data_IF_673946073104
#
_entry.id   IF_673946073104
#
_cell.length_a   1.000
_cell.length_b   1.000
_cell.length_c   1.000
_cell.angle_alpha   90.00
_cell.angle_beta   90.00
_cell.angle_gamma   90.00
#
_symmetry.space_group_name_H-M   'P 1'
#
loop_
_entity.id
_entity.type
_entity.pdbx_description
1 polymer ?
#
# COMPACT_ATOMS: atom_id res chain seq x y z
N UNK A 1 -18.42 8.19 21.46
CA UNK A 1 -17.64 9.00 21.11
C UNK A 1 -16.11 8.63 21.09
N UNK A 2 -15.18 8.95 20.23
CA UNK A 2 -14.09 8.65 20.41
C UNK A 2 -13.34 9.86 20.58
N UNK A 3 -12.14 9.43 21.50
CA UNK A 3 -11.45 10.65 21.99
C UNK A 3 -9.90 10.79 21.07
N UNK A 4 -10.23 11.78 20.17
CA UNK A 4 -8.41 11.86 19.58
C UNK A 4 -7.95 12.96 20.10
N UNK A 5 -6.89 12.12 21.08
CA UNK A 5 -6.19 12.36 21.64
C UNK A 5 -4.97 13.17 20.76
N UNK A 6 -5.04 13.89 20.30
CA UNK A 6 -3.19 14.62 19.57
C UNK A 6 -2.42 14.50 20.77
N UNK A 7 -0.95 14.87 19.91
CA UNK A 7 0.35 14.49 20.59
C UNK A 7 0.37 15.42 22.10
N UNK A 8 0.67 14.75 23.22
CA UNK A 8 0.58 15.08 24.42
C UNK A 8 1.88 16.18 24.69
N UNK A 9 1.45 17.13 24.81
CA UNK A 9 2.74 18.60 24.80
C UNK A 9 4.01 18.16 25.35
N UNK A 10 4.78 18.16 24.78
CA UNK A 10 6.29 17.57 25.13
C UNK A 10 6.65 16.48 24.41
N UNK A 11 5.68 15.96 23.53
CA UNK A 11 6.45 14.85 21.86
C UNK A 11 7.17 15.46 21.12
N UNK A 12 8.63 14.81 21.15
CA UNK A 12 9.21 15.55 20.15
C UNK A 12 9.00 14.72 18.52
N UNK A 13 9.12 15.48 17.29
CA UNK A 13 9.38 14.35 16.04
C UNK A 13 10.38 12.73 16.15
N UNK A 14 11.07 12.34 16.75
CA UNK A 14 12.02 11.25 17.31
C UNK A 14 10.75 10.47 18.03
N UNK A 15 10.19 10.99 19.13
CA UNK A 15 8.97 10.13 19.63
C UNK A 15 8.50 9.46 18.81
N UNK A 16 7.39 10.44 17.44
CA UNK A 16 6.52 10.06 16.94
C UNK A 16 7.33 9.26 15.91
N UNK A 17 8.54 9.65 15.26
CA UNK A 17 9.11 8.36 14.48
C UNK A 17 9.30 7.18 15.18
N UNK A 18 9.91 6.93 16.72
CA UNK A 18 10.08 5.58 17.10
C UNK A 18 8.75 4.98 17.73
N UNK A 19 7.80 5.97 17.97
CA UNK A 19 6.15 5.14 17.73
C UNK A 19 5.98 4.92 16.16
N UNK A 20 5.87 5.00 15.27
CA UNK A 20 5.85 4.66 14.00
C UNK A 20 5.99 3.41 14.17
N UNK A 21 7.74 3.53 14.45
CA UNK A 21 8.05 2.58 13.67
C UNK A 21 7.71 0.67 14.71
N UNK A 22 7.65 1.43 15.89
CA UNK A 22 6.89 0.48 16.45
C UNK A 22 5.59 -0.49 16.08
N UNK A 23 4.49 0.76 15.73
CA UNK A 23 3.05 0.15 15.05
C UNK A 23 3.28 -0.50 14.06
N UNK A 24 4.60 -0.33 12.54
CA UNK A 24 4.79 -0.60 11.81
C UNK A 24 5.21 -2.39 12.48
N UNK A 25 6.12 -2.24 12.82
CA UNK A 25 6.72 -4.10 13.94
C UNK A 25 5.36 -4.92 14.10
N UNK A 26 4.48 -4.91 15.07
CA UNK A 26 3.71 -4.50 15.68
C UNK A 26 2.40 -5.13 14.98
N UNK A 27 1.82 -4.20 13.30
CA UNK A 27 0.44 -4.92 12.73
C UNK A 27 1.51 -5.18 11.84
N UNK A 28 1.24 -6.67 11.97
CA UNK A 28 1.46 -7.46 10.73
C UNK A 28 0.45 -8.75 10.15
N UNK A 29 0.13 -9.08 9.20
CA UNK A 29 -1.52 -9.64 8.98
C UNK A 29 -0.51 -10.96 9.14
N UNK A 30 -1.76 -11.89 9.31
CA UNK A 30 -1.49 -13.39 9.49
C UNK A 30 -1.49 -13.84 7.43
N UNK A 31 -2.28 -13.30 7.06
CA UNK A 31 -3.03 -13.66 5.89
C UNK A 31 -3.16 -12.28 4.93
N UNK A 32 -3.07 -11.62 3.52
CA UNK A 32 -4.00 -10.69 3.11
C UNK A 32 -4.11 -10.99 1.39
N UNK A 33 -5.66 -11.03 1.56
CA UNK A 33 -6.02 -11.34 0.31
C UNK A 33 -6.77 -9.76 -0.43
N UNK A 34 -7.35 -9.55 -2.13
CA UNK A 34 -8.13 -8.62 -2.07
C UNK A 34 -9.34 -8.28 -1.93
N UNK A 35 -10.09 -8.87 -1.23
CA UNK A 35 -10.98 -9.01 -0.22
C UNK A 35 -10.51 -8.62 1.45
N UNK A 36 -9.53 -8.81 2.02
CA UNK A 36 -9.34 -7.88 2.72
C UNK A 36 -8.82 -6.72 2.43
N UNK A 37 -8.46 -6.37 1.55
CA UNK A 37 -7.85 -4.91 1.23
C UNK A 37 -9.82 -3.75 0.71
N UNK A 38 -10.22 -4.59 0.44
CA UNK A 38 -11.64 -4.40 0.13
C UNK A 38 -12.59 -3.87 1.36
N UNK A 39 -12.18 -4.54 2.24
CA UNK A 39 -13.01 -4.42 3.80
C UNK A 39 -12.10 -3.31 4.76
N UNK A 40 -10.80 -3.80 4.40
CA UNK A 40 -10.01 -2.74 5.32
C UNK A 40 -10.21 -1.18 4.47
N UNK A 41 -10.45 -1.14 3.29
CA UNK A 41 -10.55 -0.17 2.94
C UNK A 41 -12.03 0.58 3.14
N UNK A 42 -13.07 0.28 3.37
CA UNK A 42 -14.22 0.29 3.56
C UNK A 42 -14.53 0.83 5.31
N UNK A 43 -13.67 -0.33 6.28
CA UNK A 43 -13.50 0.32 7.63
C UNK A 43 -12.92 1.58 7.66
N UNK A 44 -11.41 2.27 7.04
CA UNK A 44 -11.41 3.27 6.73
C UNK A 44 -12.10 4.40 6.14
N UNK A 45 -12.64 4.09 5.17
CA UNK A 45 -13.91 5.05 5.25
C UNK A 45 -15.15 5.22 6.20
N UNK A 46 -15.26 3.89 6.62
CA UNK A 46 -16.61 4.16 7.26
C UNK A 46 -15.93 5.23 8.89
N UNK A 47 -14.47 4.80 9.27
CA UNK A 47 -13.98 5.87 10.43
C UNK A 47 -14.06 6.69 10.29
N UNK A 48 -13.69 7.49 8.81
CA UNK A 48 -13.53 8.78 8.84
C UNK A 48 -14.65 9.78 8.47
N UNK A 49 -15.91 8.51 7.86
CA UNK A 49 -17.24 9.57 7.53
C UNK A 49 -17.63 9.66 9.04
N UNK A 50 -17.04 8.97 10.35
CA UNK A 50 -17.69 9.33 11.23
C UNK A 50 -16.53 10.20 12.32
N UNK A 51 -15.81 10.62 11.58
CA UNK A 51 -15.42 12.08 12.11
C UNK A 51 -15.36 12.95 12.16
N UNK A 52 -15.48 13.94 13.27
CA UNK A 52 -15.05 15.56 13.45
C UNK A 52 -14.88 16.28 12.17
N UNK A 53 -13.93 15.84 11.37
CA UNK A 53 -13.00 15.76 10.16
C UNK A 53 -14.04 15.96 9.62
N UNK A 54 -14.37 14.78 8.79
CA UNK A 54 -15.94 14.81 7.40
C UNK A 54 -16.53 15.61 7.82
N UNK A 55 -17.30 15.99 9.39
CA UNK A 55 -18.63 16.53 9.55
C UNK A 55 -18.52 18.16 9.12
N UNK A 56 -17.04 18.43 9.49
CA UNK A 56 -16.02 19.99 9.23
C UNK A 56 -16.08 20.18 7.75
N UNK A 57 -16.89 19.15 6.90
CA UNK A 57 -16.64 19.23 4.97
C UNK A 57 -15.51 18.77 4.66
N UNK A 58 -14.32 18.09 5.32
CA UNK A 58 -13.42 17.76 4.98
C UNK A 58 -13.56 16.50 3.94
N UNK A 59 -12.39 16.14 2.81
CA UNK A 59 -12.35 15.13 2.08
C UNK A 59 -11.34 14.36 2.22
N UNK A 60 -11.31 13.05 1.92
CA UNK A 60 -10.12 12.33 2.05
C UNK A 60 -10.44 11.02 1.09
N UNK A 61 -8.90 10.83 0.24
CA UNK A 61 -8.61 9.94 -0.71
C UNK A 61 -8.07 8.98 0.08
N UNK A 62 -8.25 7.67 -0.85
CA UNK A 62 -7.91 6.21 0.02
C UNK A 62 -7.61 5.60 -1.28
N UNK A 63 -6.34 4.81 -0.99
CA UNK A 63 -5.59 3.79 -1.52
C UNK A 63 -5.18 2.55 -1.23
N UNK A 64 -5.67 1.15 -1.33
CA UNK A 64 -4.47 0.19 -1.27
C UNK A 64 -4.05 -0.53 -2.27
N UNK A 65 -3.20 -0.86 -2.43
CA UNK A 65 -2.12 -1.40 -3.47
C UNK A 65 -1.00 -2.26 -3.38
N UNK A 66 -0.69 -3.28 -4.47
CA UNK A 66 0.25 -4.26 -3.71
C UNK A 66 1.57 -3.36 -4.00
N UNK A 67 2.79 -4.01 -3.11
CA UNK A 67 3.93 -3.77 -4.06
C UNK A 67 4.02 -3.33 -5.19
N UNK A 68 4.05 -4.02 -6.29
CA UNK A 68 4.00 -4.18 -7.56
C UNK A 68 2.90 -2.83 -8.22
N UNK A 69 2.26 -2.20 -7.30
CA UNK A 69 1.41 -1.14 -8.01
C UNK A 69 -0.03 -1.68 -8.90
N UNK A 70 -0.40 -2.79 -8.08
CA UNK A 70 -1.83 -2.82 -8.58
C UNK A 70 -3.18 -2.62 -7.29
N UNK A 71 -4.09 -1.70 -7.80
CA UNK A 71 -4.42 -1.17 -7.06
C UNK A 71 -5.90 -2.44 -7.00
N UNK A 72 -6.06 -2.35 -5.06
CA UNK A 72 -7.30 -4.01 -5.10
C UNK A 72 -8.06 -2.51 -4.00
N UNK A 73 -8.39 -1.41 -4.27
CA UNK A 73 -9.43 -0.93 -3.68
C UNK A 73 -8.93 0.48 -3.93
N UNK A 74 -9.51 1.63 -4.16
CA UNK A 74 -9.78 3.23 -4.61
C UNK A 74 -11.17 3.90 -3.98
N UNK A 75 -10.80 4.51 -3.36
CA UNK A 75 -12.25 5.84 -3.27
C UNK A 75 -11.85 6.84 -2.61
N UNK A 76 -12.74 7.92 -2.93
CA UNK A 76 -13.00 8.96 -2.70
C UNK A 76 -14.15 9.30 -1.48
N UNK A 77 -13.68 10.07 -0.61
CA UNK A 77 -14.71 10.70 0.73
C UNK A 77 -14.97 11.99 0.53
N UNK A 78 -15.84 12.79 0.64
CA UNK A 78 -16.50 14.15 0.47
C UNK A 78 -17.43 14.35 -0.18
N UNK A 79 -18.01 15.60 0.11
CA UNK A 79 -19.22 15.89 -0.75
C UNK A 79 -18.92 16.78 -1.55
N UNK A 80 -18.75 16.16 -2.79
CA UNK A 80 -18.40 16.48 -4.47
C UNK A 80 -19.38 17.18 -4.75
N UNK A 81 -19.32 18.43 -4.12
CA UNK A 81 -20.36 19.48 -5.00
C UNK A 81 -21.33 19.94 -4.14
N UNK A 82 -20.77 20.13 -2.55
CA UNK A 82 -22.00 20.80 -1.77
C UNK A 82 -22.02 22.49 -1.78
N UNK A 83 -22.94 22.71 -2.23
CA UNK A 83 -23.18 24.41 -2.25
C UNK A 83 -22.36 25.41 -1.59
N UNK A 84 -21.29 24.87 -0.57
CA UNK A 84 -20.67 25.42 0.37
C UNK A 84 -19.61 26.08 -0.22
N UNK A 85 -18.90 24.78 -1.42
CA UNK A 85 -17.32 24.75 -2.23
C UNK A 85 -16.59 24.48 -1.10
N UNK A 86 -16.81 24.28 0.25
CA UNK A 86 -15.72 24.50 0.95
C UNK A 86 -15.51 23.18 1.82
N UNK A 87 -14.46 22.89 1.38
CA UNK A 87 -14.14 21.18 2.06
C UNK A 87 -13.38 19.98 1.38
N UNK A 88 -13.78 20.19 0.33
CA UNK A 88 -13.59 18.75 -0.39
C UNK A 88 -12.22 18.75 -0.84
N UNK A 89 -12.06 17.25 -1.58
CA UNK A 89 -10.80 16.80 -1.94
C UNK A 89 -10.23 17.41 -3.09
N UNK A 90 -9.11 17.71 -2.95
CA UNK A 90 -8.53 18.76 -3.92
C UNK A 90 -8.06 18.03 -5.29
N UNK A 91 -7.76 18.82 -6.13
CA UNK A 91 -7.05 18.42 -7.48
C UNK A 91 -6.06 17.87 -7.59
N UNK A 92 -4.68 18.24 -6.38
CA UNK A 92 -3.70 17.33 -6.26
C UNK A 92 -3.02 16.52 -4.64
N UNK A 93 -4.57 15.94 -3.83
CA UNK A 93 -4.86 15.03 -3.10
C UNK A 93 -4.24 13.38 -3.60
N UNK A 94 -4.89 13.12 -5.12
CA UNK A 94 -3.99 12.03 -5.32
C UNK A 94 -2.62 12.00 -5.76
N UNK A 95 -2.04 13.18 -6.21
CA UNK A 95 -1.21 13.24 -6.21
C UNK A 95 -0.10 12.85 -5.48
N UNK A 96 -0.75 14.15 -4.08
CA UNK A 96 -0.04 13.07 -2.57
C UNK A 96 0.19 12.23 -2.35
N UNK A 97 -1.57 11.57 -2.21
CA UNK A 97 -1.75 9.92 -2.19
C UNK A 97 -0.19 9.16 -2.83
N UNK A 98 -0.25 9.28 -4.18
CA UNK A 98 1.11 8.74 -5.10
C UNK A 98 2.12 8.62 -4.30
N UNK A 99 2.86 9.83 -4.45
CA UNK A 99 3.87 10.74 -3.81
C UNK A 99 4.00 9.53 -2.16
N UNK A 100 3.52 9.83 -1.25
CA UNK A 100 3.19 9.03 0.09
C UNK A 100 3.50 7.26 -0.29
N UNK A 101 2.34 7.10 -1.54
CA UNK A 101 2.51 5.43 -1.37
C UNK A 101 4.32 5.09 -2.01
N UNK A 102 4.97 6.10 -2.86
CA UNK A 102 6.15 5.86 -3.47
C UNK A 102 7.18 6.15 -2.68
N UNK A 103 6.68 6.62 -1.45
CA UNK A 103 7.30 6.96 0.07
C UNK A 103 7.48 4.91 0.39
N UNK A 104 6.89 4.52 0.86
CA UNK A 104 6.23 3.40 1.44
C UNK A 104 7.14 2.53 0.69
N UNK A 105 7.02 2.15 -0.62
CA UNK A 105 7.42 1.40 -1.58
C UNK A 105 8.90 1.52 -1.92
N UNK A 106 9.75 2.79 -1.82
CA UNK A 106 11.41 2.81 -1.73
C UNK A 106 11.62 2.35 -0.22
N UNK A 107 10.98 2.81 0.73
CA UNK A 107 11.65 2.56 2.48
C UNK A 107 11.35 1.81 2.96
N UNK A 108 10.43 0.69 2.87
CA UNK A 108 9.91 -0.30 3.22
C UNK A 108 9.03 0.11 4.40
N UNK A 109 8.84 1.73 4.58
CA UNK A 109 8.53 2.20 6.00
C UNK A 109 7.10 3.22 6.34
N UNK A 110 6.63 3.25 6.50
CA UNK A 110 5.14 4.51 6.87
C UNK A 110 5.73 5.46 6.20
N UNK A 111 4.60 6.22 5.70
CA UNK A 111 5.33 7.66 5.01
C UNK A 111 5.52 8.61 6.26
N UNK A 112 4.43 8.52 7.39
CA UNK A 112 4.73 9.32 8.72
C UNK A 112 6.28 9.43 9.53
N UNK A 113 6.44 7.54 9.87
CA UNK A 113 7.45 7.19 10.40
C UNK A 113 8.73 8.00 9.81
N UNK A 114 8.99 8.04 8.29
CA UNK A 114 9.49 8.73 6.94
C UNK A 114 9.83 10.59 7.43
N UNK A 115 8.21 11.17 7.27
CA UNK A 115 8.21 12.46 7.82
C UNK A 115 8.96 12.55 9.08
N UNK A 116 8.53 11.95 9.91
CA UNK A 116 8.92 12.68 11.30
C UNK A 116 10.59 11.85 11.30
N UNK A 117 10.94 10.83 10.80
CA UNK A 117 12.44 10.93 10.98
C UNK A 117 13.14 11.85 10.21
N UNK A 118 12.93 12.66 9.19
CA UNK A 118 13.63 13.47 8.48
C UNK A 118 13.24 14.53 9.11
N UNK A 119 11.84 15.01 9.99
CA UNK A 119 11.74 16.41 10.43
C UNK A 119 12.63 16.13 11.83
N UNK A 120 12.88 15.06 12.33
CA UNK A 120 13.89 15.18 13.73
C UNK A 120 15.62 15.22 13.51
N UNK A 121 16.16 15.07 12.11
CA UNK A 121 17.02 14.91 11.91
C UNK A 121 17.95 16.16 11.34
N UNK A 122 16.73 17.66 11.39
CA UNK A 122 17.14 18.58 10.71
C UNK A 122 17.25 18.85 9.34
N UNK A 123 17.02 17.83 8.60
CA UNK A 123 17.77 17.48 7.08
C UNK A 123 16.08 18.21 6.31
N UNK A 124 16.59 19.06 5.31
CA UNK A 124 15.70 19.46 4.56
C UNK A 124 14.80 18.71 3.34
N UNK A 125 14.11 18.77 3.00
CA UNK A 125 13.52 18.09 2.04
C UNK A 125 14.02 17.93 0.66
N UNK A 126 15.19 18.50 0.69
CA UNK A 126 15.64 18.40 -0.76
C UNK A 126 16.92 17.40 -0.44
N UNK A 127 17.06 16.88 0.63
CA UNK A 127 18.76 16.20 0.41
C UNK A 127 18.19 14.51 0.36
N UNK A 128 17.50 14.11 1.20
CA UNK A 128 16.72 12.60 0.86
C UNK A 128 15.96 12.62 -0.46
N UNK A 129 15.81 13.65 -1.29
CA UNK A 129 14.80 12.95 -2.31
C UNK A 129 15.42 13.25 -4.01
N UNK A 130 17.03 13.88 -3.72
CA UNK A 130 17.75 13.78 -4.79
C UNK A 130 18.25 12.48 -5.18
N UNK A 131 18.25 11.46 -4.66
CA UNK A 131 19.10 10.08 -4.53
C UNK A 131 17.55 9.16 -4.84
N UNK A 132 16.51 9.75 -5.07
CA UNK A 132 15.26 8.72 -5.14
C UNK A 132 14.46 9.56 -6.30
N UNK A 133 14.64 8.88 -7.61
CA UNK A 133 14.35 9.19 -9.16
C UNK A 133 12.96 9.44 -9.32
N UNK A 134 11.84 9.34 -8.24
CA UNK A 134 10.26 9.49 -8.50
C UNK A 134 10.35 10.98 -8.77
N UNK A 135 8.86 10.76 -9.60
CA UNK A 135 8.49 12.56 -10.18
C UNK A 135 8.31 13.24 -8.80
N UNK A 136 7.78 12.79 -7.85
CA UNK A 136 7.91 13.35 -6.65
C UNK A 136 9.36 14.25 -5.79
N UNK A 137 10.23 13.96 -6.74
CA UNK A 137 11.94 14.44 -6.29
C UNK A 137 12.41 15.54 -7.17
N UNK A 138 11.48 15.46 -8.75
CA UNK A 138 11.12 16.62 -10.10
C UNK A 138 10.39 17.82 -8.99
N UNK A 139 9.30 17.67 -8.45
CA UNK A 139 7.80 18.75 -8.05
C UNK A 139 8.65 19.25 -6.35
N UNK A 140 9.43 19.08 -5.77
CA UNK A 140 9.80 19.49 -4.45
C UNK A 140 9.07 18.71 -3.62
N UNK A 141 8.01 17.17 -3.74
CA UNK A 141 7.24 17.63 -3.10
C UNK A 141 7.27 17.19 -1.78
N UNK A 142 6.70 17.89 -0.69
CA UNK A 142 6.48 17.31 0.56
C UNK A 142 6.08 16.18 1.10
N UNK A 143 6.71 15.34 1.66
CA UNK A 143 6.67 13.96 2.55
C UNK A 143 5.47 14.16 3.67
N UNK A 144 4.68 13.74 3.10
CA UNK A 144 3.52 13.55 4.21
C UNK A 144 3.18 12.27 4.95
N UNK A 145 2.63 12.23 6.31
CA UNK A 145 1.99 11.06 6.36
C UNK A 145 0.67 10.70 6.36
N UNK A 146 0.25 9.53 6.02
CA UNK A 146 -1.07 8.91 6.14
C UNK A 146 -0.56 7.41 4.76
N UNK A 147 0.45 6.87 4.66
CA UNK A 147 0.50 5.51 3.93
C UNK A 147 1.23 4.35 4.94
N UNK A 148 0.99 3.76 5.30
CA UNK A 148 0.95 2.20 5.47
C UNK A 148 1.44 1.28 5.07
N UNK A 149 2.61 0.49 5.44
CA UNK A 149 2.95 -0.43 4.89
C UNK A 149 2.14 -1.83 5.37
N UNK A 150 1.79 -3.04 4.45
CA UNK A 150 1.24 -4.13 4.72
C UNK A 150 2.34 -5.13 4.86
N UNK A 151 2.93 -5.56 6.25
CA UNK A 151 3.19 -6.83 6.27
C UNK A 151 2.78 -7.89 6.27
N UNK A 152 3.22 -9.13 6.34
CA UNK A 152 2.98 -10.43 6.31
C UNK A 152 3.78 -10.86 7.78
N UNK A 153 3.07 -11.93 8.46
CA UNK A 153 3.92 -12.33 9.97
C UNK A 153 4.82 -13.37 9.07
N UNK A 154 5.00 -13.75 8.20
CA UNK A 154 5.57 -14.63 7.56
C UNK A 154 6.52 -14.40 6.43
N UNK A 155 6.39 -12.99 6.12
CA UNK A 155 7.57 -12.70 4.84
C UNK A 155 7.87 -11.02 5.15
N UNK A 156 9.60 -11.32 5.97
CA UNK A 156 9.99 -10.90 6.55
C UNK A 156 10.96 -9.57 5.86
N UNK A 157 10.69 -10.03 4.46
CA UNK A 157 11.73 -9.05 3.17
C UNK A 157 11.27 -8.23 3.06
N UNK A 158 9.86 -8.19 2.39
CA UNK A 158 9.00 -6.80 1.81
C UNK A 158 7.50 -6.73 2.17
N UNK A 159 7.04 -5.49 2.31
CA UNK A 159 5.94 -5.44 2.49
C UNK A 159 5.12 -6.03 1.40
N UNK A 160 3.83 -6.18 1.19
CA UNK A 160 3.25 -7.01 0.33
C UNK A 160 2.09 -6.16 -0.68
N UNK A 161 2.26 -4.61 0.26
CA UNK A 161 1.51 -3.64 -0.10
C UNK A 161 1.41 -2.36 0.22
N UNK A 162 0.61 -1.82 -0.05
CA UNK A 162 0.33 -0.57 0.85
C UNK A 162 -1.11 0.54 0.95
N UNK A 163 -1.36 0.86 2.42
CA UNK A 163 -2.84 1.56 2.46
C UNK A 163 -2.62 2.59 2.83
N UNK A 164 -2.77 3.62 1.65
CA UNK A 164 -2.66 4.94 1.80
C UNK A 164 -4.23 5.85 2.08
N UNK A 165 -4.02 6.96 2.68
CA UNK A 165 -4.77 7.91 3.24
C UNK A 165 -4.45 9.33 3.07
N UNK A 166 -4.99 10.05 2.27
CA UNK A 166 -4.70 11.27 2.48
C UNK A 166 -6.09 12.21 2.64
N UNK A 167 -6.08 13.78 3.44
CA UNK A 167 -7.08 14.65 3.87
C UNK A 167 -6.12 15.89 3.91
N UNK A 168 -5.28 15.89 3.85
CA UNK A 168 -4.51 16.98 3.85
C UNK A 168 -4.14 17.28 5.81
N UNK A 169 -3.78 16.14 6.72
CA UNK A 169 -3.77 15.72 7.69
C UNK A 169 -3.13 14.97 8.12
N UNK A 170 -1.47 14.98 8.20
CA UNK A 170 -0.49 13.82 8.40
C UNK A 170 -1.06 13.20 9.28
N UNK A 171 -0.79 13.52 10.44
CA UNK A 171 -0.88 13.24 11.75
C UNK A 171 -2.55 12.32 11.99
N UNK A 172 -3.29 12.58 11.83
CA UNK A 172 -5.29 12.04 11.70
C UNK A 172 -4.86 11.16 10.61
N UNK A 173 -4.32 11.26 9.78
CA UNK A 173 -4.05 10.56 8.20
C UNK A 173 -3.77 9.13 8.95
N UNK A 174 -2.44 9.06 9.39
CA UNK A 174 -1.51 8.08 9.82
C UNK A 174 -2.09 7.40 11.07
N UNK A 175 -2.71 8.04 11.94
CA UNK A 175 -3.79 7.49 12.82
C UNK A 175 -4.47 7.06 12.44
N UNK A 176 -5.85 7.42 11.63
CA UNK A 176 -7.00 6.86 11.36
C UNK A 176 -6.60 6.05 10.47
N UNK A 177 -5.47 5.17 9.51
CA UNK A 177 -5.05 3.73 9.18
C UNK A 177 -4.62 3.02 9.99
N UNK A 178 -3.41 3.52 10.68
CA UNK A 178 -3.10 2.78 11.59
C UNK A 178 -3.94 1.63 13.12
N UNK A 179 -4.69 2.76 13.68
CA UNK A 179 -5.73 2.04 14.32
C UNK A 179 -6.54 1.08 13.16
N UNK A 180 -6.68 1.84 12.30
CA UNK A 180 -7.96 0.58 11.52
C UNK A 180 -7.69 -0.47 11.16
N UNK A 181 -5.97 -1.02 10.87
CA UNK A 181 -4.84 -1.72 10.10
C UNK A 181 -4.86 -2.84 11.96
N UNK A 182 -5.06 -1.94 13.18
CA UNK A 182 -4.68 -2.96 14.17
C UNK A 182 -5.88 -3.45 14.60
N UNK A 183 -6.96 -2.61 14.62
CA UNK A 183 -8.50 -3.23 14.77
C UNK A 183 -8.60 -4.46 14.03
N UNK A 184 -8.32 -4.36 12.85
CA UNK A 184 -8.60 -5.46 11.75
C UNK A 184 -7.87 -6.45 11.51
N UNK A 185 -6.40 -6.05 12.43
CA UNK A 185 -5.54 -7.18 12.10
C UNK A 185 -6.37 -8.37 13.70
N UNK A 186 -6.75 -7.39 14.67
CA UNK A 186 -7.19 -8.08 15.92
C UNK A 186 -8.32 -8.82 15.44
N UNK A 187 -9.56 -8.34 14.49
CA UNK A 187 -10.57 -9.07 14.20
C UNK A 187 -10.61 -10.30 13.34
N UNK A 188 -9.45 -10.28 12.60
CA UNK A 188 -8.73 -11.54 11.86
C UNK A 188 -8.14 -12.91 12.94
N UNK A 189 -7.69 -12.05 14.04
CA UNK A 189 -7.34 -13.18 14.79
C UNK A 189 -8.06 -14.07 15.62
N UNK A 190 -9.13 -12.77 16.22
CA UNK A 190 -10.48 -13.57 16.79
C UNK A 190 -11.39 -14.27 15.98
N UNK A 191 -11.58 -14.89 14.29
CA UNK A 191 -12.01 -15.32 13.40
C UNK A 191 -11.37 -16.67 12.86
N UNK A 192 -10.14 -16.63 13.56
CA UNK A 192 -9.21 -18.05 13.27
C UNK A 192 -9.88 -19.27 14.67
N UNK A 193 -10.25 -20.47 14.18
CA UNK A 193 -10.46 -21.23 15.12
C UNK A 193 -9.30 -21.55 15.20
N UNK A 194 -8.75 -21.89 16.82
CA UNK A 194 -8.03 -22.25 17.37
C UNK A 194 -7.88 -23.91 16.88
N UNK A 195 -6.61 -24.10 16.71
CA UNK A 195 -6.51 -25.35 16.42
C UNK A 195 -6.47 -25.77 17.37
N UNK A 196 -7.43 -27.17 17.34
CA UNK A 196 -8.12 -28.07 18.85
C UNK A 196 -6.93 -28.30 19.23
N UNK A 197 -6.59 -28.56 20.52
CA UNK A 197 -5.41 -28.86 21.43
C UNK A 197 -5.77 -30.06 21.13
N UNK A 198 -4.69 -30.70 20.35
CA UNK A 198 -4.45 -32.66 20.21
C UNK A 198 -4.53 -32.89 21.04
N UNK A 199 -6.35 -33.68 21.48
CA UNK A 199 -6.14 -34.31 22.61
C UNK A 199 -5.55 -35.99 22.59
N UNK A 200 -4.71 -35.69 22.93
CA UNK A 200 -3.35 -37.03 22.95
C UNK A 200 -4.43 -38.09 23.49
N UNK A 201 -5.38 -38.60 22.71
CA UNK A 201 -6.34 -39.79 22.92
C UNK A 201 -5.61 -41.12 22.64
N UNK A 202 -5.19 -41.29 24.41
CA UNK A 202 -4.68 -42.92 24.52
C UNK A 202 -4.97 -44.27 23.34
N UNK A 203 -3.88 -44.44 22.37
CA UNK A 203 -4.13 -45.57 21.83
C UNK A 203 -4.65 -47.24 22.27
N UNK A 204 -5.83 -47.58 22.12
CA UNK A 204 -5.74 -49.00 22.95
C UNK A 204 -4.67 -49.73 22.10
N UNK A 205 -4.49 -50.16 23.16
CA UNK A 205 -3.06 -51.74 22.35
C UNK A 205 -3.65 -52.41 21.44
N UNK A 206 -3.01 -52.94 20.73
CA UNK A 206 -3.48 -53.83 19.40
C UNK A 206 -3.94 -55.55 19.92
N UNK A 207 -5.06 -55.80 19.88
CA UNK A 207 -5.66 -56.64 19.93
C UNK A 207 -4.97 -57.66 18.58
N UNK A 208 -4.19 -58.97 18.63
CA UNK A 208 -3.74 -59.36 17.76
C UNK A 208 -5.51 -60.17 17.23
N UNK A 209 -5.35 -60.03 15.40
CA UNK A 209 -6.45 -60.56 14.77
C UNK A 209 -5.42 -61.37 13.35
N UNK A 210 -5.29 -62.60 13.05
CA UNK A 210 -4.42 -63.38 12.47
C UNK A 210 -5.19 -63.08 11.11
N UNK A 211 -4.15 -63.46 10.21
CA UNK A 211 -4.12 -63.05 8.65
C UNK A 211 -5.21 -63.44 7.62
N UNK A 212 -5.84 -62.28 7.06
CA UNK A 212 -5.97 -63.16 5.22
C UNK A 212 -4.74 -62.26 4.63
N UNK A 213 -4.37 -63.14 3.04
CA UNK A 213 -4.14 -62.88 2.19
C UNK A 213 -3.84 -61.36 1.53
N UNK A 214 -3.19 -60.13 1.32
CA UNK A 214 -3.26 -59.83 0.05
C UNK A 214 -1.96 -59.93 -0.97
N UNK A 215 -2.62 -60.18 -2.11
CA UNK A 215 -2.02 -60.26 -3.64
C UNK A 215 -1.62 -59.07 -4.08
N UNK A 216 -0.18 -59.26 -4.21
CA UNK A 216 0.77 -57.86 -4.81
C UNK A 216 0.39 -57.59 -6.38
N UNK A 217 -0.13 -56.72 -6.58
CA UNK A 217 -0.36 -55.85 -8.18
C UNK A 217 0.89 -54.54 -8.48
N UNK A 218 1.63 -54.73 -9.27
CA UNK A 218 2.38 -53.26 -9.67
C UNK A 218 1.71 -52.01 -10.45
N UNK A 219 1.59 -51.38 -9.63
CA UNK A 219 1.69 -49.86 -10.81
C UNK A 219 2.84 -49.32 -10.21
N UNK A 220 3.67 -49.64 -11.48
CA UNK A 220 5.02 -49.10 -11.67
C UNK A 220 3.96 -47.98 -13.21
N UNK A 221 4.80 -46.58 -13.35
CA UNK A 221 4.15 -46.14 -14.65
C UNK A 221 2.61 -44.85 -14.36
N UNK A 222 3.08 -43.88 -13.36
CA UNK A 222 2.54 -42.64 -13.96
C UNK A 222 3.48 -41.48 -13.80
N UNK A 223 4.90 -41.59 -13.19
CA UNK A 223 5.76 -40.52 -13.10
C UNK A 223 6.49 -39.84 -14.21
N UNK A 224 6.78 -40.13 -15.71
CA UNK A 224 7.60 -40.00 -16.65
C UNK A 224 6.77 -39.20 -18.14
N UNK A 225 5.39 -39.19 -17.41
CA UNK A 225 4.65 -38.29 -18.50
C UNK A 225 4.52 -36.47 -17.86
N UNK A 226 4.97 -36.10 -17.20
CA UNK A 226 4.62 -34.92 -16.78
C UNK A 226 6.11 -34.00 -16.57
N UNK A 227 6.83 -34.52 -16.94
CA UNK A 227 7.97 -33.70 -17.08
C UNK A 227 8.36 -33.26 -18.37
N UNK A 228 8.09 -34.22 -18.67
CA UNK A 228 8.02 -33.47 -21.03
C UNK A 228 7.20 -32.38 -20.85
N UNK A 229 6.33 -31.99 -20.63
CA UNK A 229 5.50 -31.14 -21.06
C UNK A 229 5.65 -29.49 -20.51
N UNK A 230 6.95 -29.63 -19.58
CA UNK A 230 7.22 -27.97 -19.25
C UNK A 230 8.33 -27.34 -19.92
N UNK A 231 9.04 -28.31 -20.89
CA UNK A 231 9.98 -28.30 -21.52
C UNK A 231 9.74 -27.48 -22.85
N UNK A 232 8.82 -27.76 -23.29
CA UNK A 232 8.32 -27.37 -24.88
C UNK A 232 8.02 -26.28 -24.66
N UNK A 233 7.37 -25.26 -23.62
CA UNK A 233 7.18 -23.91 -24.21
C UNK A 233 7.90 -22.54 -23.98
N UNK A 234 9.14 -23.01 -24.14
CA UNK A 234 10.49 -21.75 -24.26
C UNK A 234 11.18 -22.15 -25.46
N UNK A 235 11.19 -22.29 -26.46
CA UNK A 235 11.63 -22.49 -27.56
C UNK A 235 10.18 -21.64 -28.86
N UNK A 236 10.56 -20.36 -29.43
CA UNK A 236 9.99 -19.88 -30.33
C UNK A 236 9.58 -18.63 -29.90
N UNK A 237 10.10 -17.18 -29.77
CA UNK A 237 9.60 -16.08 -30.71
C UNK A 237 10.77 -15.16 -30.52
N UNK A 238 11.81 -15.13 -31.39
CA UNK A 238 12.61 -14.22 -31.54
C UNK A 238 12.54 -13.44 -32.60
N UNK A 239 11.77 -12.24 -32.60
CA UNK A 239 11.04 -11.49 -33.96
C UNK A 239 12.24 -10.73 -33.54
N UNK A 240 13.30 -10.59 -34.62
CA UNK A 240 14.06 -9.24 -34.74
C UNK A 240 13.49 -8.43 -35.38
N UNK A 241 13.02 -7.14 -34.94
CA UNK A 241 12.37 -5.74 -35.91
C UNK A 241 13.75 -4.91 -35.54
N UNK A 242 14.83 -4.56 -36.67
CA UNK A 242 15.34 -3.49 -37.00
C UNK A 242 14.45 -2.47 -37.43
N UNK A 243 14.59 -1.22 -37.13
CA UNK A 243 13.91 0.08 -37.19
C UNK A 243 15.39 1.40 -37.10
N UNK A 244 16.03 1.20 -38.28
CA UNK A 244 17.17 2.55 -38.40
C UNK A 244 15.93 3.55 -38.82
N UNK A 245 16.03 4.87 -37.55
CA UNK A 245 14.88 5.65 -37.67
C UNK A 245 15.70 7.39 -37.28
N UNK A 246 16.54 7.44 -38.47
CA UNK A 246 16.79 8.34 -38.76
C UNK A 246 16.33 10.26 -38.41
N UNK A 247 16.39 10.91 -37.06
CA UNK A 247 16.05 11.49 -36.38
C UNK A 247 16.35 13.59 -37.40
N UNK A 248 15.47 13.18 -37.80
CA UNK A 248 15.29 15.30 -38.60
C UNK A 248 15.16 15.82 -37.76
N UNK A 249 15.62 16.80 -37.98
CA UNK A 249 15.49 18.06 -36.78
C UNK A 249 14.64 18.98 -37.23
N UNK A 250 13.15 19.54 -36.58
CA UNK A 250 11.96 20.59 -36.45
C UNK A 250 12.68 21.75 -37.12
N UNK A 251 11.30 22.16 -38.11
CA UNK A 251 12.27 23.62 -38.67
C UNK A 251 12.07 24.57 -37.74
N UNK A 252 13.02 25.42 -37.75
CA UNK A 252 12.92 26.73 -36.89
C UNK A 252 11.83 27.72 -37.27
N UNK A 253 10.81 28.44 -36.43
CA UNK A 253 9.63 29.47 -36.82
C UNK A 253 10.81 30.84 -37.41
N UNK A 254 10.34 31.40 -38.42
CA UNK A 254 11.04 32.59 -38.80
C UNK A 254 11.09 33.66 -37.65
N UNK A 255 11.85 34.24 -37.56
CA UNK A 255 11.78 35.64 -36.79
C UNK A 255 11.61 36.88 -37.34
N UNK A 256 10.13 37.64 -36.90
CA UNK A 256 10.02 38.82 -37.21
C UNK A 256 8.32 38.88 -37.55
N UNK A 257 7.68 39.43 -36.93
CA UNK A 257 6.55 39.94 -37.58
C UNK A 257 5.91 41.22 -36.34
N UNK A 258 6.56 41.95 -36.65
CA UNK A 258 5.94 43.41 -35.34
C UNK A 258 4.55 43.47 -34.76
N UNK A 259 4.44 43.30 -33.89
CA UNK A 259 2.86 43.97 -33.30
C UNK A 259 2.61 45.37 -33.07
N UNK A 260 1.78 45.80 -34.50
CA UNK A 260 1.23 47.34 -34.46
C UNK A 260 0.05 46.94 -32.87
N UNK A 261 0.79 48.31 -32.56
CA UNK A 261 -0.45 48.46 -30.82
C UNK A 261 -1.00 49.53 -31.49
N UNK A 262 -2.14 49.40 -32.58
CA UNK A 262 -2.98 50.53 -32.71
C UNK A 262 -4.40 49.62 -33.03
N UNK A 263 -5.06 49.69 -31.89
CA UNK A 263 -6.83 48.92 -32.36
C UNK A 263 -7.25 47.88 -30.92
N UNK A 264 -7.52 48.64 -29.96
CA UNK A 264 -8.74 48.30 -28.88
C UNK A 264 -9.15 49.92 -28.64
N UNK A 265 -10.64 49.54 -28.99
CA UNK A 265 -11.41 50.75 -28.72
C UNK A 265 -11.91 51.06 -27.02
#
# INVERSE_FOLDING_TARGET
MFNFQGPAPGQTDADMAVRALKEESEYRFPSFSAQDAVTLGLSIRKRFRGSNRHAKGRGLVLSIETIAGHTLFSCTVGDLGHLSGIGDVSLDSWACLQGMVGVVKRTGHSSYYVEKSMSAQGKRKADLLMTAGSAAAASGEKVYGGAFPIWLENAPCCPIGVVAAFSGSPQEDHTLVVHTVRDYINKMREGQPTPAPSAHMPMPQPSMVVSSHYEEQPEHEQHQQTEQDWRSTRAGSIIHTHHTGTSQPLPVPPAGSEYDDSLYP
#
